data_IF_029294413105
#
_entry.id   IF_029294413105
#
_cell.length_a   1.000
_cell.length_b   1.000
_cell.length_c   1.000
_cell.angle_alpha   90.00
_cell.angle_beta   90.00
_cell.angle_gamma   90.00
#
_symmetry.space_group_name_H-M   'P 1'
#
loop_
_entity.id
_entity.type
_entity.pdbx_description
1 polymer ?
#
# COMPACT_ATOMS: atom_id res chain seq x y z
N UNK A 1 -24.35 33.47 10.21
CA UNK A 1 -23.65 34.18 11.25
C UNK A 1 -22.50 33.15 10.91
N UNK A 2 -21.55 33.72 9.70
CA UNK A 2 -20.53 32.20 9.41
C UNK A 2 -19.22 32.85 11.07
N UNK A 3 -18.79 31.21 11.29
CA UNK A 3 -17.87 31.38 12.20
C UNK A 3 -16.07 32.08 12.27
N UNK A 4 -15.95 32.72 13.10
CA UNK A 4 -14.67 33.71 12.47
C UNK A 4 -13.37 33.01 11.97
N UNK A 5 -13.69 31.60 11.77
CA UNK A 5 -12.55 30.75 11.70
C UNK A 5 -12.71 30.50 9.90
N UNK A 6 -13.92 30.83 9.41
CA UNK A 6 -14.04 30.87 7.79
C UNK A 6 -13.47 32.16 7.23
N UNK A 7 -13.90 33.09 7.81
CA UNK A 7 -13.65 34.84 7.25
C UNK A 7 -11.97 34.97 7.49
N UNK A 8 -11.00 33.82 7.58
CA UNK A 8 -9.69 33.79 8.25
C UNK A 8 -9.09 32.85 7.01
N UNK A 9 -9.65 32.03 6.25
CA UNK A 9 -9.70 31.13 5.20
C UNK A 9 -9.24 31.93 3.76
N UNK A 10 -10.52 33.21 3.73
CA UNK A 10 -10.53 33.88 2.52
C UNK A 10 -9.74 34.73 1.66
N UNK A 11 -9.07 35.23 3.61
CA UNK A 11 -7.77 36.44 3.39
C UNK A 11 -6.72 35.78 2.79
N UNK A 12 -6.74 35.09 3.54
CA UNK A 12 -4.99 34.09 2.99
C UNK A 12 -5.30 33.42 1.39
N UNK A 13 -6.28 33.45 0.64
CA UNK A 13 -6.28 32.82 -0.84
C UNK A 13 -6.71 33.87 -1.60
N UNK A 14 -7.11 35.25 -1.28
CA UNK A 14 -6.54 36.48 -2.06
C UNK A 14 -5.31 37.37 -1.96
N UNK A 15 -4.73 37.15 -1.35
CA UNK A 15 -3.01 37.54 -1.27
C UNK A 15 -2.16 36.59 -2.70
N UNK A 16 -2.58 35.68 -2.78
CA UNK A 16 -2.01 34.61 -3.83
C UNK A 16 -2.14 34.80 -5.32
N UNK A 17 -2.64 35.59 -5.58
CA UNK A 17 -3.36 35.89 -7.14
C UNK A 17 -3.57 37.37 -8.14
N UNK A 18 -2.45 38.15 -7.22
CA UNK A 18 -2.35 39.33 -7.74
C UNK A 18 -0.56 40.22 -8.20
N UNK A 19 -0.05 39.09 -9.43
CA UNK A 19 1.04 39.61 -10.09
C UNK A 19 1.06 38.91 -11.40
N UNK A 20 -0.24 39.69 -11.77
CA UNK A 20 -0.17 39.81 -13.48
C UNK A 20 -1.13 40.02 -13.87
N UNK A 21 -1.14 40.97 -15.05
CA UNK A 21 -2.05 41.78 -15.70
C UNK A 21 -2.30 43.33 -14.57
N UNK A 22 -1.50 45.05 -14.83
CA UNK A 22 -1.84 45.31 -16.32
C UNK A 22 -0.91 46.60 -16.50
N UNK A 23 0.17 46.84 -16.98
CA UNK A 23 -0.14 48.45 -18.09
C UNK A 23 1.28 48.22 -19.00
N UNK A 24 0.79 47.97 -20.05
CA UNK A 24 0.18 49.56 -21.18
C UNK A 24 -0.05 48.98 -22.13
N UNK A 25 -1.17 49.18 -22.40
CA UNK A 25 -1.86 50.76 -23.49
C UNK A 25 -0.33 50.68 -24.72
N UNK A 26 -0.72 50.43 -26.09
CA UNK A 26 -1.01 51.20 -27.27
C UNK A 26 -1.74 52.41 -27.62
N UNK A 27 -1.48 53.08 -28.28
CA UNK A 27 -0.38 53.20 -29.68
C UNK A 27 0.61 54.19 -30.02
N UNK A 28 1.34 53.53 -30.94
CA UNK A 28 1.39 54.83 -32.41
C UNK A 28 2.81 54.93 -33.18
N UNK A 29 1.97 54.69 -34.50
CA UNK A 29 3.19 54.08 -35.97
C UNK A 29 4.43 55.00 -36.02
N UNK A 30 5.73 54.03 -36.18
CA UNK A 30 6.50 54.96 -36.79
C UNK A 30 6.82 54.00 -37.93
N UNK A 31 7.57 54.23 -39.13
CA UNK A 31 7.60 53.81 -40.04
C UNK A 31 8.80 52.70 -40.00
N UNK A 32 9.13 51.62 -40.77
CA UNK A 32 9.98 50.92 -41.01
C UNK A 32 11.08 51.39 -42.07
N UNK A 33 12.07 52.28 -41.09
CA UNK A 33 13.83 51.90 -42.24
C UNK A 33 14.26 50.98 -42.60
N UNK A 34 13.61 50.22 -43.44
CA UNK A 34 14.29 49.22 -44.39
C UNK A 34 15.32 49.82 -44.29
N UNK A 35 16.60 49.63 -43.42
CA UNK A 35 18.59 49.49 -43.96
C UNK A 35 18.72 47.88 -44.29
N UNK A 36 18.46 47.60 -45.11
CA UNK A 36 19.44 46.83 -46.01
C UNK A 36 20.95 46.94 -45.85
N UNK A 37 21.57 46.12 -45.24
CA UNK A 37 23.11 46.01 -45.54
C UNK A 37 23.26 44.87 -45.96
N UNK A 38 23.28 44.37 -46.87
CA UNK A 38 24.11 43.25 -47.79
C UNK A 38 25.57 43.19 -46.94
N UNK A 39 25.83 41.51 -46.45
CA UNK A 39 27.23 41.23 -45.73
C UNK A 39 28.05 41.04 -47.22
N UNK A 40 28.61 42.31 -47.54
CA UNK A 40 30.42 42.54 -48.23
C UNK A 40 31.67 41.78 -47.54
N UNK A 41 32.30 40.89 -47.90
CA UNK A 41 33.53 40.56 -47.00
C UNK A 41 34.05 41.26 -46.69
N UNK A 42 35.04 41.36 -45.55
CA UNK A 42 36.68 41.41 -45.18
C UNK A 42 37.09 43.08 -45.80
N UNK A 43 37.76 43.65 -44.53
CA UNK A 43 38.93 44.14 -45.02
C UNK A 43 38.83 45.51 -44.83
N UNK A 44 38.17 46.52 -44.99
CA UNK A 44 38.32 48.08 -44.95
C UNK A 44 37.35 48.58 -43.84
N UNK A 45 38.10 49.85 -43.24
CA UNK A 45 37.28 50.76 -42.67
C UNK A 45 36.22 51.61 -43.47
N UNK A 46 35.32 51.22 -43.88
CA UNK A 46 34.07 52.14 -44.53
C UNK A 46 33.83 53.68 -43.45
N UNK A 47 34.45 54.29 -43.41
CA UNK A 47 34.41 55.62 -42.95
C UNK A 47 33.09 56.20 -43.39
N UNK A 48 32.19 55.55 -42.97
CA UNK A 48 30.49 56.00 -43.48
C UNK A 48 30.58 57.89 -43.27
N UNK A 49 30.01 57.79 -43.89
CA UNK A 49 29.99 59.51 -45.08
C UNK A 49 29.17 60.34 -43.83
N UNK A 50 28.70 59.26 -42.59
CA UNK A 50 28.00 60.35 -41.50
C UNK A 50 29.39 60.42 -40.74
N UNK A 51 30.48 59.70 -40.13
CA UNK A 51 31.01 59.73 -39.16
C UNK A 51 32.29 61.06 -39.59
N UNK A 52 32.44 61.15 -41.12
CA UNK A 52 33.42 61.94 -41.25
C UNK A 52 32.96 63.31 -41.54
N UNK A 53 31.36 63.23 -41.60
CA UNK A 53 30.95 64.62 -41.25
C UNK A 53 30.71 65.51 -40.18
N UNK A 54 30.83 64.23 -38.69
CA UNK A 54 30.64 64.78 -37.89
C UNK A 54 31.58 64.76 -36.97
N UNK A 55 32.79 64.09 -37.28
CA UNK A 55 34.19 64.20 -37.11
C UNK A 55 34.54 65.85 -37.56
N UNK A 56 34.04 66.42 -38.34
CA UNK A 56 34.39 68.13 -39.30
C UNK A 56 33.36 68.76 -38.51
N UNK A 57 32.25 68.24 -37.79
CA UNK A 57 31.45 69.10 -36.72
C UNK A 57 32.79 69.18 -35.51
N UNK A 58 32.88 68.39 -34.69
CA UNK A 58 33.32 68.05 -33.55
C UNK A 58 34.99 68.89 -33.70
N UNK A 59 35.57 68.91 -34.74
CA UNK A 59 37.04 69.55 -34.17
C UNK A 59 36.93 70.93 -33.71
N UNK A 60 36.01 71.75 -33.85
CA UNK A 60 36.04 72.78 -33.88
C UNK A 60 35.97 73.25 -31.78
N UNK A 61 35.44 72.02 -31.08
CA UNK A 61 35.24 71.84 -29.94
C UNK A 61 36.34 71.11 -29.61
N UNK A 62 37.28 70.78 -29.95
CA UNK A 62 38.27 69.67 -29.55
C UNK A 62 39.48 70.10 -28.91
N UNK A 63 39.73 70.01 -27.79
CA UNK A 63 40.61 70.60 -27.22
C UNK A 63 41.81 69.29 -26.67
N UNK A 64 43.02 69.71 -27.84
CA UNK A 64 44.34 69.18 -27.85
C UNK A 64 45.26 69.50 -26.60
N UNK A 65 45.75 67.91 -26.11
CA UNK A 65 46.71 68.13 -25.37
C UNK A 65 48.12 68.71 -25.14
N UNK A 66 48.36 68.93 -26.83
CA UNK A 66 49.38 70.02 -27.38
C UNK A 66 49.14 70.74 -28.12
N UNK A 67 49.56 71.56 -28.22
CA UNK A 67 49.73 72.88 -29.50
C UNK A 67 49.83 72.31 -30.38
N UNK A 68 49.02 72.09 -31.49
CA UNK A 68 48.95 71.25 -33.02
C UNK A 68 48.08 72.94 -33.97
N UNK A 69 49.13 72.89 -35.22
CA UNK A 69 48.65 73.66 -36.42
C UNK A 69 47.75 72.86 -36.43
N UNK A 70 46.99 72.36 -37.15
CA UNK A 70 45.98 71.67 -37.39
C UNK A 70 44.94 70.52 -36.54
N UNK A 71 43.68 71.32 -36.24
CA UNK A 71 42.93 71.01 -34.86
C UNK A 71 42.50 69.55 -35.19
N UNK A 72 41.46 69.68 -36.69
CA UNK A 72 41.19 68.07 -37.34
C UNK A 72 41.37 67.09 -37.44
N UNK A 73 42.81 67.35 -37.99
CA UNK A 73 43.54 66.06 -38.49
C UNK A 73 44.32 65.81 -36.79
N UNK A 74 44.38 66.54 -35.91
CA UNK A 74 44.71 66.10 -34.40
C UNK A 74 43.39 64.89 -34.14
N UNK A 75 42.44 65.67 -34.61
CA UNK A 75 40.99 65.01 -33.75
C UNK A 75 40.88 63.63 -34.30
N UNK A 76 41.37 63.30 -35.67
CA UNK A 76 41.40 62.17 -36.77
C UNK A 76 42.31 61.57 -36.04
N UNK A 77 43.49 61.47 -35.96
CA UNK A 77 44.39 60.70 -35.56
C UNK A 77 44.25 60.33 -34.18
N UNK A 78 44.19 60.79 -32.46
CA UNK A 78 43.74 60.62 -31.60
C UNK A 78 42.53 59.94 -31.55
N UNK A 79 41.02 59.85 -32.20
CA UNK A 79 40.75 59.31 -32.75
C UNK A 79 40.95 57.56 -33.16
N UNK A 80 41.19 57.90 -33.96
CA UNK A 80 42.33 56.10 -34.60
C UNK A 80 43.00 55.86 -33.46
N UNK A 81 43.82 56.60 -32.90
CA UNK A 81 44.94 55.53 -31.60
C UNK A 81 43.90 55.55 -30.60
N UNK A 82 43.02 56.00 -30.83
CA UNK A 82 42.00 55.61 -29.12
C UNK A 82 41.09 54.36 -29.68
N UNK A 83 40.80 54.06 -30.58
CA UNK A 83 39.54 53.35 -31.05
C UNK A 83 41.27 51.84 -31.74
N UNK A 84 42.10 52.13 -32.10
CA UNK A 84 42.66 51.05 -31.66
C UNK A 84 43.38 50.63 -30.51
N UNK A 85 43.34 51.48 -30.03
CA UNK A 85 44.18 51.26 -28.26
C UNK A 85 42.55 49.65 -27.43
N UNK A 86 41.51 50.67 -27.81
CA UNK A 86 40.55 49.84 -27.75
C UNK A 86 39.77 48.37 -28.30
N UNK A 87 40.44 48.21 -29.18
CA UNK A 87 40.72 47.31 -30.14
C UNK A 87 41.40 46.38 -29.12
N UNK A 88 42.83 46.57 -29.08
CA UNK A 88 43.99 45.88 -27.97
C UNK A 88 43.24 45.55 -26.84
N UNK A 89 42.98 46.38 -26.23
CA UNK A 89 42.19 45.81 -24.74
C UNK A 89 41.10 44.60 -25.16
N UNK A 90 40.43 44.91 -26.17
CA UNK A 90 39.08 44.17 -25.96
C UNK A 90 39.58 42.67 -26.77
N UNK A 91 41.08 42.84 -27.33
CA UNK A 91 41.71 41.22 -27.67
C UNK A 91 42.62 41.21 -26.53
N UNK A 92 42.87 41.38 -25.72
CA UNK A 92 43.76 41.46 -24.63
C UNK A 92 43.10 40.16 -24.25
N UNK A 93 43.63 38.71 -23.55
CA UNK A 93 43.64 37.42 -23.04
C UNK A 93 43.59 37.64 -21.66
N UNK A 94 42.78 37.64 -20.81
CA UNK A 94 42.90 37.39 -19.05
C UNK A 94 43.89 36.09 -19.18
N UNK A 95 44.61 37.17 -17.96
CA UNK A 95 46.09 36.01 -17.65
C UNK A 95 45.72 35.43 -16.81
N UNK A 96 44.89 35.26 -15.80
CA UNK A 96 44.30 34.69 -14.92
C UNK A 96 42.71 34.03 -15.16
N UNK A 97 42.82 32.65 -14.81
CA UNK A 97 41.51 32.10 -14.98
C UNK A 97 40.63 32.39 -13.60
N UNK A 98 39.19 33.29 -13.85
CA UNK A 98 38.08 33.66 -13.10
C UNK A 98 36.72 33.17 -12.94
N UNK A 99 37.33 31.69 -13.68
CA UNK A 99 36.14 30.35 -13.76
C UNK A 99 35.57 30.58 -12.43
N UNK A 100 34.44 30.24 -11.60
CA UNK A 100 33.56 29.12 -10.69
C UNK A 100 34.35 27.91 -10.42
N UNK A 101 35.06 27.61 -9.19
CA UNK A 101 35.59 25.96 -9.27
C UNK A 101 34.08 25.37 -9.15
N UNK A 102 34.72 23.68 -9.63
CA UNK A 102 33.84 23.24 -9.56
C UNK A 102 32.64 22.68 -8.57
N UNK A 103 31.21 22.69 -8.89
CA UNK A 103 30.54 22.40 -7.47
C UNK A 103 30.17 21.09 -7.36
N UNK A 104 30.32 20.60 -6.33
CA UNK A 104 30.34 18.92 -5.89
C UNK A 104 29.08 18.96 -5.25
N UNK A 105 27.78 18.00 -5.72
CA UNK A 105 26.56 17.65 -5.43
C UNK A 105 26.95 17.28 -3.85
N UNK A 106 28.07 16.26 -3.98
CA UNK A 106 27.87 15.34 -2.57
C UNK A 106 28.47 16.24 -0.95
N UNK A 107 29.57 17.05 -1.60
CA UNK A 107 29.36 18.65 -0.45
C UNK A 107 28.09 19.22 -0.28
N UNK A 108 27.49 19.37 -1.31
CA UNK A 108 25.90 19.94 -0.67
C UNK A 108 25.10 19.62 -0.04
N UNK A 109 25.07 18.66 -0.53
CA UNK A 109 23.67 17.22 -0.12
C UNK A 109 24.32 16.19 0.66
N UNK A 110 23.97 16.52 2.22
CA UNK A 110 23.84 15.20 3.20
C UNK A 110 23.17 13.72 3.10
N UNK A 111 23.65 12.97 1.85
CA UNK A 111 22.37 11.88 1.44
C UNK A 111 22.50 11.48 1.88
N UNK A 112 22.88 10.77 3.18
CA UNK A 112 22.70 9.75 4.18
C UNK A 112 21.36 10.00 5.09
N UNK A 113 21.07 12.08 5.49
CA UNK A 113 20.08 12.46 6.02
C UNK A 113 19.09 12.41 5.22
N UNK A 114 18.75 12.84 3.82
CA UNK A 114 17.79 12.22 2.94
C UNK A 114 17.70 11.08 2.83
N UNK A 115 18.68 10.21 2.97
CA UNK A 115 17.75 8.58 2.50
C UNK A 115 17.30 8.78 4.13
N UNK A 116 17.35 8.87 5.46
CA UNK A 116 17.08 8.22 6.66
C UNK A 116 15.80 8.91 6.67
N UNK A 117 15.43 10.29 6.37
CA UNK A 117 14.00 11.33 6.04
C UNK A 117 13.44 10.03 5.50
N UNK A 118 14.01 9.82 4.20
CA UNK A 118 13.05 8.79 3.45
C UNK A 118 12.81 7.73 3.83
N UNK A 119 13.42 7.25 4.11
CA UNK A 119 13.37 6.08 4.94
C UNK A 119 11.78 6.18 6.65
N UNK A 120 12.07 6.89 7.12
CA UNK A 120 11.41 7.68 8.16
C UNK A 120 9.93 7.41 7.74
N UNK A 121 9.42 8.57 6.21
CA UNK A 121 8.62 9.09 5.69
C UNK A 121 7.68 7.63 5.08
N UNK A 122 8.45 6.50 4.91
CA UNK A 122 7.98 5.19 4.07
C UNK A 122 7.59 4.67 4.88
N UNK A 123 7.88 4.40 6.89
CA UNK A 123 7.52 3.72 7.26
C UNK A 123 6.44 4.24 7.90
N UNK A 124 6.12 5.60 7.89
CA UNK A 124 5.21 6.39 8.77
C UNK A 124 3.71 6.42 7.13
N UNK A 125 3.99 6.12 6.81
CA UNK A 125 3.10 5.95 5.20
C UNK A 125 2.49 4.32 5.40
N UNK A 126 3.51 3.40 5.83
CA UNK A 126 3.16 2.23 5.65
C UNK A 126 2.43 1.96 6.55
N UNK A 127 2.31 2.42 8.02
CA UNK A 127 1.81 2.84 9.03
C UNK A 127 0.24 3.53 8.97
N UNK A 128 0.10 4.32 8.36
CA UNK A 128 -0.90 5.01 7.90
C UNK A 128 -1.76 4.26 6.93
N UNK A 129 -1.26 3.42 6.28
CA UNK A 129 -2.08 2.43 5.58
C UNK A 129 -2.84 1.23 5.81
N UNK A 130 -1.58 1.11 7.19
CA UNK A 130 -2.42 -0.10 7.81
C UNK A 130 -3.22 -0.14 9.11
N UNK A 131 -3.56 1.63 9.19
CA UNK A 131 -4.15 1.87 10.49
C UNK A 131 -5.45 2.56 9.54
N UNK A 132 -5.59 3.10 8.34
CA UNK A 132 -6.37 3.54 7.45
C UNK A 132 -7.46 1.68 7.30
N UNK A 133 -6.59 0.87 7.04
CA UNK A 133 -7.30 -0.48 6.78
C UNK A 133 -8.22 -0.92 7.59
N UNK A 134 -7.35 -0.99 8.84
CA UNK A 134 -8.26 -1.29 10.37
C UNK A 134 -9.31 -0.73 10.78
N UNK A 135 -9.50 1.21 10.16
CA UNK A 135 -10.50 1.90 10.29
C UNK A 135 -11.59 1.86 9.78
N UNK A 136 -11.48 1.77 8.22
CA UNK A 136 -12.18 1.19 7.20
C UNK A 136 -13.06 -0.01 7.70
N UNK A 137 -11.96 -1.32 7.91
CA UNK A 137 -12.98 -2.60 8.38
C UNK A 137 -13.36 -2.42 9.34
N UNK A 138 -13.44 -1.70 10.67
CA UNK A 138 -14.39 -0.99 11.72
C UNK A 138 -15.73 -0.22 11.41
N UNK A 139 -15.34 0.81 10.20
CA UNK A 139 -16.50 1.29 9.93
C UNK A 139 -17.05 0.64 8.73
N UNK A 140 -16.74 -0.28 7.94
CA UNK A 140 -17.50 -1.84 7.52
C UNK A 140 -18.17 -2.56 8.75
N UNK A 141 -17.83 -2.79 9.46
CA UNK A 141 -18.49 -3.76 10.47
C UNK A 141 -19.26 -3.34 11.76
N UNK A 142 -19.12 -2.05 11.83
CA UNK A 142 -20.35 -0.81 12.69
C UNK A 142 -19.24 -1.06 14.23
N UNK A 143 -18.30 -2.12 14.26
CA UNK A 143 -17.99 -2.22 15.33
C UNK A 143 -18.57 -3.64 15.92
N UNK A 144 -18.82 -4.59 15.27
CA UNK A 144 -19.31 -5.53 16.02
C UNK A 144 -18.65 -6.75 16.32
N UNK A 145 -17.98 -6.73 17.62
CA UNK A 145 -16.56 -7.27 18.48
C UNK A 145 -17.05 -8.85 18.30
N UNK A 146 -16.63 -9.78 18.05
CA UNK A 146 -16.71 -11.05 18.41
C UNK A 146 -16.11 -11.37 19.73
N UNK A 147 -16.45 -12.14 20.72
CA UNK A 147 -16.28 -12.38 21.83
C UNK A 147 -15.56 -14.10 21.38
N UNK A 148 -14.80 -13.89 20.21
CA UNK A 148 -14.63 -15.48 19.97
C UNK A 148 -13.02 -15.64 20.50
N UNK A 149 -12.37 -15.74 21.70
CA UNK A 149 -11.29 -15.78 21.87
C UNK A 149 -10.78 -16.87 21.54
N UNK A 150 -10.17 -17.49 20.00
CA UNK A 150 -9.23 -18.79 20.04
C UNK A 150 -8.06 -19.05 20.59
N UNK A 151 -7.99 -18.24 21.66
CA UNK A 151 -6.73 -18.93 22.84
C UNK A 151 -7.09 -20.25 23.04
N UNK A 152 -5.64 -20.72 22.95
CA UNK A 152 -5.55 -22.13 22.92
C UNK A 152 -5.02 -22.08 24.70
N UNK A 153 -5.70 -22.84 25.62
CA UNK A 153 -5.13 -22.70 26.68
C UNK A 153 -3.65 -23.69 26.87
N UNK A 154 -2.57 -22.91 26.67
CA UNK A 154 -1.53 -23.87 26.98
C UNK A 154 -1.12 -24.32 28.55
N UNK A 155 -1.32 -25.73 28.99
CA UNK A 155 -1.34 -26.19 30.15
C UNK A 155 0.13 -27.20 30.09
N UNK A 156 0.65 -27.07 31.03
CA UNK A 156 2.23 -27.78 31.29
C UNK A 156 1.77 -29.90 31.40
N UNK A 157 0.45 -29.38 31.92
CA UNK A 157 -0.02 -30.99 31.93
C UNK A 157 -0.59 -31.20 31.06
N UNK A 158 -0.62 -30.92 29.91
CA UNK A 158 -1.56 -31.06 28.36
C UNK A 158 -0.97 -32.57 28.01
N UNK A 159 -0.25 -32.64 28.08
CA UNK A 159 1.03 -34.25 27.86
C UNK A 159 0.80 -35.41 28.23
N UNK A 160 0.23 -35.21 30.11
CA UNK A 160 0.01 -36.10 30.59
C UNK A 160 -1.40 -36.53 30.58
N UNK A 161 -2.29 -35.41 30.69
CA UNK A 161 -3.61 -35.53 30.11
C UNK A 161 -3.87 -36.29 29.18
N UNK A 162 -3.16 -35.99 27.63
CA UNK A 162 -3.42 -36.83 26.86
C UNK A 162 -3.15 -38.54 27.06
N UNK A 163 -1.92 -38.88 27.35
CA UNK A 163 -1.18 -40.18 27.50
C UNK A 163 -2.40 -40.86 28.72
N UNK A 164 -2.82 -40.04 29.47
CA UNK A 164 -3.96 -40.57 30.73
C UNK A 164 -5.00 -41.13 29.52
N UNK A 165 -5.45 -39.96 29.02
CA UNK A 165 -7.01 -39.85 28.21
C UNK A 165 -6.62 -41.64 27.17
N UNK A 166 -5.51 -41.79 26.80
CA UNK A 166 -5.23 -42.57 25.77
C UNK A 166 -5.29 -43.74 26.94
N UNK A 167 -4.18 -44.02 27.67
CA UNK A 167 -4.58 -45.38 28.52
C UNK A 167 -5.97 -45.32 28.77
N UNK A 168 -7.08 -44.56 29.33
CA UNK A 168 -8.35 -44.76 29.61
C UNK A 168 -9.07 -45.50 28.76
N UNK A 169 -8.82 -44.86 27.59
CA UNK A 169 -9.59 -45.18 25.86
C UNK A 169 -8.96 -46.72 25.66
N UNK A 170 -7.58 -47.31 25.71
CA UNK A 170 -7.35 -48.15 25.73
C UNK A 170 -7.95 -49.39 26.55
N UNK A 171 -8.13 -48.95 28.24
CA UNK A 171 -8.65 -49.93 28.84
C UNK A 171 -9.64 -50.20 28.81
N UNK A 172 -10.48 -48.91 28.79
CA UNK A 172 -12.23 -49.14 28.16
C UNK A 172 -12.37 -50.00 27.03
N UNK A 173 -11.45 -49.76 25.89
CA UNK A 173 -11.39 -50.57 24.94
C UNK A 173 -11.76 -52.43 24.81
N UNK A 174 -10.71 -52.44 26.35
CA UNK A 174 -10.68 -53.73 26.47
C UNK A 174 -11.70 -54.02 27.60
N UNK A 175 -12.34 -53.33 28.45
CA UNK A 175 -13.19 -53.64 29.08
C UNK A 175 -14.40 -53.79 27.98
N UNK A 176 -14.95 -52.94 26.92
CA UNK A 176 -16.20 -53.08 26.07
C UNK A 176 -16.38 -54.36 25.63
N UNK A 177 -14.47 -54.72 25.03
CA UNK A 177 -14.59 -55.85 24.04
C UNK A 177 -15.24 -57.25 25.12
N UNK A 178 -14.95 -57.14 26.15
CA UNK A 178 -14.56 -58.49 27.37
C UNK A 178 -16.51 -58.29 27.78
N UNK A 179 -17.17 -57.24 27.62
CA UNK A 179 -18.39 -57.00 27.83
C UNK A 179 -19.19 -57.73 26.57
N UNK A 180 -18.30 -57.30 25.76
CA UNK A 180 -19.61 -57.46 24.56
C UNK A 180 -19.47 -59.45 23.99
N UNK A 181 -18.15 -59.89 24.22
CA UNK A 181 -18.12 -61.39 24.74
C UNK A 181 -18.44 -62.09 25.10
N UNK A 182 -18.89 -61.39 26.29
CA UNK A 182 -19.56 -62.19 27.06
C UNK A 182 -20.61 -62.94 26.68
N UNK A 183 -20.64 -64.16 27.35
CA UNK A 183 -22.37 -64.64 26.81
C UNK A 183 -23.30 -64.50 28.30
N UNK A 184 -24.23 -63.68 27.61
CA UNK A 184 -25.38 -63.57 28.83
C UNK A 184 -25.72 -64.76 29.85
N UNK A 185 -25.62 -64.93 30.84
CA UNK A 185 -25.62 -66.42 31.43
C UNK A 185 -27.00 -66.45 31.87
N UNK A 186 -28.16 -65.49 31.17
CA UNK A 186 -29.93 -66.02 31.22
C UNK A 186 -30.22 -65.98 29.71
N UNK A 187 -30.89 -67.12 29.87
CA UNK A 187 -31.74 -67.31 28.53
C UNK A 187 -32.93 -66.57 28.76
N UNK A 188 -33.08 -65.75 27.73
CA UNK A 188 -34.02 -65.22 27.71
C UNK A 188 -35.71 -65.30 27.19
N UNK A 189 -35.47 -66.77 26.90
CA UNK A 189 -36.46 -67.97 26.51
C UNK A 189 -37.03 -68.60 27.71
N UNK A 190 -36.25 -68.87 28.31
CA UNK A 190 -36.62 -69.53 29.94
C UNK A 190 -37.20 -68.40 30.79
N UNK A 191 -36.67 -67.11 31.01
CA UNK A 191 -37.15 -65.76 31.54
C UNK A 191 -38.55 -65.83 30.93
N UNK A 192 -38.73 -65.62 29.80
CA UNK A 192 -39.78 -65.50 28.99
C UNK A 192 -41.32 -66.73 29.62
N UNK A 193 -41.08 -67.81 29.29
CA UNK A 193 -41.53 -68.83 30.28
C UNK A 193 -41.66 -69.11 31.52
N UNK A 194 -40.57 -68.66 32.22
CA UNK A 194 -41.20 -68.14 33.93
C UNK A 194 -41.88 -67.22 34.28
N UNK A 195 -41.80 -66.10 33.36
CA UNK A 195 -43.13 -64.70 33.60
C UNK A 195 -44.32 -65.74 32.82
N UNK A 196 -44.44 -66.18 31.94
CA UNK A 196 -45.61 -66.90 31.61
C UNK A 196 -46.58 -67.78 32.35
N UNK A 197 -45.27 -68.61 33.58
CA UNK A 197 -45.80 -69.56 34.71
C UNK A 197 -46.60 -68.64 35.49
N UNK A 198 -45.55 -67.62 35.88
CA UNK A 198 -45.80 -66.55 36.96
C UNK A 198 -47.36 -65.81 36.46
N UNK A 199 -47.62 -65.37 35.51
CA UNK A 199 -48.77 -65.42 34.85
C UNK A 199 -49.96 -65.78 35.03
N UNK A 200 -49.72 -67.31 35.01
CA UNK A 200 -50.69 -67.97 34.82
C UNK A 200 -51.21 -68.34 36.61
N UNK A 201 -50.25 -68.30 37.57
CA UNK A 201 -50.32 -68.84 38.80
C UNK A 201 -51.20 -67.38 39.38
N UNK A 202 -50.51 -66.31 38.94
CA UNK A 202 -50.92 -64.88 39.32
C UNK A 202 -52.59 -64.81 39.09
N UNK A 203 -52.93 -65.73 37.58
CA UNK A 203 -54.39 -65.49 37.40
C UNK A 203 -55.01 -66.63 37.91
N UNK A 204 -54.56 -67.52 38.31
CA UNK A 204 -55.13 -68.78 38.81
C UNK A 204 -55.63 -68.24 40.36
N UNK A 205 -54.35 -67.63 41.00
CA UNK A 205 -54.47 -66.84 42.80
C UNK A 205 -55.59 -65.59 43.04
N UNK A 206 -55.63 -64.70 41.65
CA UNK A 206 -56.42 -63.67 41.68
C UNK A 206 -58.00 -63.62 42.10
N UNK A 207 -58.49 -63.41 43.15
CA UNK A 207 -59.99 -63.19 43.83
C UNK A 207 -60.63 -62.55 42.72
N UNK A 208 -60.31 -61.68 41.65
CA UNK A 208 -61.17 -60.85 40.61
C UNK A 208 -60.46 -60.78 39.64
N UNK A 209 -60.97 -61.34 38.74
CA UNK A 209 -60.65 -61.63 37.00
C UNK A 209 -59.89 -60.34 37.10
N UNK A 210 -58.34 -60.43 36.64
CA UNK A 210 -57.56 -59.17 36.14
C UNK A 210 -58.02 -59.15 34.76
N UNK A 211 -58.86 -58.09 34.89
CA UNK A 211 -59.27 -57.46 33.39
C UNK A 211 -58.35 -57.38 32.19
N UNK A 212 -58.42 -57.49 31.39
CA UNK A 212 -57.66 -57.50 29.73
C UNK A 212 -57.05 -56.24 30.07
N UNK A 213 -55.74 -55.93 30.49
CA UNK A 213 -54.80 -54.52 30.60
C UNK A 213 -55.06 -54.82 28.94
N UNK A 214 -55.38 -53.65 28.27
CA UNK A 214 -55.42 -54.29 27.02
C UNK A 214 -53.99 -53.88 26.39
N UNK A 215 -53.56 -54.92 25.41
CA UNK A 215 -52.41 -55.30 24.57
C UNK A 215 -51.97 -54.05 24.22
N UNK A 216 -51.28 -53.48 24.70
CA UNK A 216 -50.53 -52.38 24.66
C UNK A 216 -49.58 -53.04 23.01
N UNK A 217 -50.34 -52.67 22.25
CA UNK A 217 -49.96 -52.64 20.92
C UNK A 217 -48.35 -52.77 20.93
N UNK A 218 -47.89 -54.20 21.53
CA UNK A 218 -46.68 -54.80 20.90
C UNK A 218 -46.70 -54.71 19.41
N UNK A 219 -47.28 -53.77 18.42
CA UNK A 219 -46.25 -53.88 17.14
C UNK A 219 -45.16 -54.41 17.51
N UNK A 220 -44.46 -55.54 16.94
CA UNK A 220 -43.31 -55.53 16.37
C UNK A 220 -42.44 -53.74 15.97
N UNK A 221 -42.41 -53.39 16.52
CA UNK A 221 -41.46 -52.55 15.93
C UNK A 221 -39.88 -52.88 15.41
N UNK A 222 -40.28 -53.54 14.41
CA UNK A 222 -38.87 -53.77 13.75
C UNK A 222 -38.03 -52.32 14.47
N UNK A 223 -36.59 -53.30 15.25
CA UNK A 223 -36.05 -52.50 15.84
C UNK A 223 -35.20 -51.66 14.72
N UNK A 224 -35.62 -50.74 14.04
CA UNK A 224 -35.41 -49.78 12.87
C UNK A 224 -33.96 -49.24 14.24
N UNK A 225 -32.83 -49.69 14.08
CA UNK A 225 -31.69 -49.23 15.06
C UNK A 225 -31.62 -47.72 14.70
N UNK A 226 -32.66 -46.70 15.59
CA UNK A 226 -32.32 -45.15 15.86
C UNK A 226 -30.90 -44.53 16.12
N UNK A 227 -30.12 -44.57 15.21
CA UNK A 227 -28.81 -43.84 15.64
C UNK A 227 -29.30 -42.48 16.04
N UNK A 228 -28.87 -42.15 16.97
CA UNK A 228 -29.46 -40.63 18.03
C UNK A 228 -28.98 -39.43 17.06
N UNK A 229 -29.58 -38.84 17.04
CA UNK A 229 -29.62 -37.65 15.89
C UNK A 229 -28.27 -36.93 16.25
N UNK A 230 -27.72 -36.74 17.59
CA UNK A 230 -25.99 -36.72 17.39
C UNK A 230 -25.19 -37.57 16.59
N UNK A 231 -25.35 -38.64 16.65
CA UNK A 231 -24.56 -39.35 16.25
C UNK A 231 -24.51 -39.41 14.59
N UNK A 232 -25.77 -39.27 14.05
CA UNK A 232 -25.95 -38.56 12.63
C UNK A 232 -25.36 -37.61 12.57
N UNK A 233 -24.88 -36.84 12.73
CA UNK A 233 -24.43 -35.30 12.99
C UNK A 233 -22.53 -35.80 13.12
N UNK A 234 -22.42 -36.62 13.96
CA UNK A 234 -20.87 -37.22 14.24
C UNK A 234 -20.46 -37.75 12.81
N UNK A 235 -21.37 -38.43 12.30
CA UNK A 235 -20.88 -39.44 11.37
C UNK A 235 -20.90 -38.65 10.08
N UNK A 236 -22.75 -37.61 9.96
CA UNK A 236 -22.30 -36.64 8.62
C UNK A 236 -20.48 -35.89 8.90
N UNK A 237 -20.22 -35.24 9.91
CA UNK A 237 -18.94 -34.55 9.95
C UNK A 237 -18.02 -35.25 9.56
N UNK A 238 -17.75 -36.67 10.13
CA UNK A 238 -16.26 -37.37 9.68
C UNK A 238 -16.62 -37.66 8.33
N UNK A 239 -17.82 -38.18 8.05
CA UNK A 239 -17.69 -38.42 6.41
C UNK A 239 -17.44 -37.37 5.52
N UNK A 240 -17.70 -35.74 5.50
CA UNK A 240 -17.23 -34.25 5.27
C UNK A 240 -15.88 -34.39 5.31
N UNK A 241 -15.64 -34.50 6.84
CA UNK A 241 -13.71 -34.30 7.28
C UNK A 241 -12.55 -35.62 6.23
N UNK A 242 -13.54 -36.89 5.91
CA UNK A 242 -12.64 -37.52 5.11
C UNK A 242 -12.57 -37.57 3.87
N UNK A 243 -13.81 -36.70 3.25
CA UNK A 243 -13.73 -36.26 1.30
C UNK A 243 -12.94 -34.99 1.43
N UNK A 244 -13.08 -34.02 2.32
CA UNK A 244 -12.22 -33.26 1.92
C UNK A 244 -10.37 -33.42 2.43
N UNK A 245 -10.36 -34.54 2.82
CA UNK A 245 -9.03 -34.85 3.16
C UNK A 245 -8.67 -35.45 1.77
N UNK A 246 -9.74 -36.75 1.23
CA UNK A 246 -9.02 -36.91 -0.42
C UNK A 246 -9.42 -35.82 -1.29
N UNK A 247 -9.94 -35.03 -1.31
CA UNK A 247 -9.84 -33.59 -2.37
C UNK A 247 -8.37 -33.21 -2.30
N UNK A 248 -7.83 -32.64 -0.81
CA UNK A 248 -6.66 -32.30 -0.42
C UNK A 248 -5.74 -33.18 -1.12
N UNK A 249 -5.42 -34.24 -0.77
CA UNK A 249 -4.37 -35.26 -1.37
C UNK A 249 -4.49 -35.44 -3.02
N UNK A 250 -5.67 -35.52 -3.80
CA UNK A 250 -5.69 -35.35 -4.50
C UNK A 250 -5.36 -33.87 -5.91
N UNK A 251 -5.15 -32.95 -4.94
CA UNK A 251 -4.90 -31.49 -5.22
C UNK A 251 -3.46 -31.75 -5.55
N UNK A 252 -2.71 -32.11 -4.04
CA UNK A 252 -1.25 -32.75 -3.98
C UNK A 252 -0.69 -33.01 -4.99
N UNK A 253 -1.42 -34.32 -5.27
CA UNK A 253 -1.02 -35.40 -6.08
C UNK A 253 -0.90 -34.83 -7.73
N UNK A 254 -1.73 -33.63 -8.07
CA UNK A 254 -1.69 -33.02 -9.72
C UNK A 254 -0.49 -32.00 -9.60
N UNK A 255 -0.42 -31.26 -8.08
CA UNK A 255 1.20 -30.23 -7.97
C UNK A 255 2.40 -30.94 -7.89
N UNK A 256 2.27 -32.19 -8.39
CA UNK A 256 3.88 -32.60 -7.72
C UNK A 256 4.11 -33.63 -9.44
N UNK A 257 3.52 -33.21 -10.71
CA UNK A 257 4.00 -33.76 -11.81
C UNK A 257 4.95 -32.65 -12.46
N UNK A 258 4.67 -31.64 -12.35
CA UNK A 258 5.41 -30.19 -13.13
C UNK A 258 6.88 -29.65 -12.46
N UNK A 259 7.52 -30.13 -12.30
CA UNK A 259 9.31 -29.68 -12.38
C UNK A 259 9.83 -31.01 -12.18
N UNK A 260 10.21 -31.40 -13.73
CA UNK A 260 11.37 -31.91 -14.01
C UNK A 260 11.29 -32.05 -15.34
N UNK A 261 11.76 -31.10 -16.04
CA UNK A 261 12.53 -31.19 -17.74
C UNK A 261 14.09 -29.50 -17.44
#
# INVERSE_FOLDING_TARGET
MLSLNEQKQLFYFCVGLRKKIFVHSSPCQTWPTRNESHRGPAGEPVVRFRDAFLLYKMHRSYQPVLPCANKYLQLKWDKEKYEGHKKRIQAAKPSVDTSSPAIYNHLHLKLGKLKLEEDRHSDIERENRVLLEKISRIMRTKGQIDNKNDYKAKSLNAEKRKQEQRRVSQENRVILDRITKAQPHYQVQRWHEDWQRAEKYMASIARYPRGQCKSHSLKEEQFKEKTPKRDRKRNKQLKEESMNSKMKEREHAHHGKGKNN
#
